data_IF_998313319129
#
_entry.id   IF_998313319129
#
_cell.length_a   1.000
_cell.length_b   1.000
_cell.length_c   1.000
_cell.angle_alpha   90.00
_cell.angle_beta   90.00
_cell.angle_gamma   90.00
#
_symmetry.space_group_name_H-M   'P 1'
#
loop_
_entity.id
_entity.type
_entity.pdbx_description
1 polymer ?
#
# COMPACT_ATOMS: atom_id res chain seq x y z
N UNK A 1 -11.05 13.72 -9.13
CA UNK A 1 -9.88 12.40 -10.19
C UNK A 1 -9.65 13.04 -11.43
N UNK A 2 -8.59 13.20 -12.02
CA UNK A 2 -8.12 13.43 -13.08
C UNK A 2 -7.75 12.49 -14.21
N UNK A 3 -8.11 11.74 -14.71
CA UNK A 3 -7.69 10.77 -15.58
C UNK A 3 -7.00 10.78 -16.98
N UNK A 4 -5.82 10.28 -17.63
CA UNK A 4 -4.73 10.43 -18.20
C UNK A 4 -4.29 9.52 -18.74
N UNK A 5 -4.63 8.95 -20.02
CA UNK A 5 -4.40 7.84 -20.73
C UNK A 5 -3.42 7.91 -21.57
N UNK A 6 -1.94 7.31 -20.47
CA UNK A 6 -0.62 7.17 -21.22
C UNK A 6 -0.91 6.17 -22.44
N UNK A 7 -1.50 4.94 -22.65
CA UNK A 7 -1.67 4.40 -23.83
C UNK A 7 -2.74 4.92 -25.27
N UNK A 8 -2.60 6.35 -24.90
CA UNK A 8 -3.40 6.90 -26.20
C UNK A 8 -2.92 6.72 -27.26
N UNK A 9 -1.57 7.20 -27.44
CA UNK A 9 -0.56 6.74 -28.70
C UNK A 9 -0.30 5.66 -29.46
N UNK A 10 -0.92 4.43 -29.06
CA UNK A 10 -1.19 3.15 -28.84
C UNK A 10 -2.30 2.60 -29.43
N UNK A 11 -3.54 3.41 -29.24
CA UNK A 11 -5.31 3.34 -29.57
C UNK A 11 -5.90 2.74 -28.72
N UNK A 12 -4.89 2.23 -26.97
CA UNK A 12 -5.40 1.90 -25.83
C UNK A 12 -6.96 2.92 -25.60
N UNK A 13 -7.86 2.04 -24.97
CA UNK A 13 -8.44 2.46 -24.31
C UNK A 13 -8.15 3.00 -22.63
N UNK A 14 -8.43 3.85 -21.65
CA UNK A 14 -8.23 3.79 -20.56
C UNK A 14 -8.42 3.32 -19.77
N UNK A 15 -7.85 2.37 -18.45
CA UNK A 15 -7.98 1.67 -17.44
C UNK A 15 -9.26 1.95 -16.79
N UNK A 16 -10.47 1.46 -16.29
CA UNK A 16 -11.29 1.81 -15.75
C UNK A 16 -10.85 1.66 -14.19
N UNK A 17 -10.68 3.13 -12.88
CA UNK A 17 -10.29 2.79 -11.80
C UNK A 17 -11.22 1.81 -11.47
N UNK A 18 -12.44 1.74 -11.33
CA UNK A 18 -13.61 0.91 -10.37
C UNK A 18 -12.99 -0.32 -10.35
N UNK A 19 -12.88 -0.85 -11.75
CA UNK A 19 -12.25 -2.52 -11.67
C UNK A 19 -10.99 -2.26 -11.15
N UNK A 20 -9.99 -1.62 -10.95
CA UNK A 20 -9.22 -1.56 -10.30
C UNK A 20 -9.14 -1.67 -8.72
N UNK A 21 -10.52 -1.30 -8.53
CA UNK A 21 -10.72 -0.97 -6.60
C UNK A 21 -11.44 -2.38 -6.49
N UNK A 22 -12.11 -3.02 -7.19
CA UNK A 22 -12.64 -4.27 -6.92
C UNK A 22 -12.01 -4.97 -6.70
N UNK A 23 -10.56 -5.20 -7.78
CA UNK A 23 -9.63 -5.90 -7.32
C UNK A 23 -8.72 -6.18 -6.59
N UNK A 24 -8.53 -4.77 -6.09
CA UNK A 24 -7.96 -4.56 -4.81
C UNK A 24 -8.62 -4.65 -3.39
N UNK A 25 -10.31 -4.62 -3.35
CA UNK A 25 -10.99 -5.02 -2.42
C UNK A 25 -11.03 -6.41 -2.53
N UNK A 26 -11.06 -7.23 -3.58
CA UNK A 26 -10.90 -8.61 -3.29
C UNK A 26 -10.14 -9.10 -3.01
N UNK A 27 -8.87 -8.71 -2.66
CA UNK A 27 -7.26 -9.32 -2.21
C UNK A 27 -6.91 -10.00 -3.48
N UNK A 28 -7.61 -9.59 -4.77
CA UNK A 28 -6.76 -10.65 -5.90
C UNK A 28 -5.33 -11.02 -6.10
N UNK A 29 -5.47 -11.88 -6.05
CA UNK A 29 -3.94 -12.02 -6.87
C UNK A 29 -3.36 -12.17 -7.69
N UNK A 30 -2.26 -11.61 -8.21
CA UNK A 30 -1.96 -12.40 -9.85
C UNK A 30 -2.21 -13.67 -10.30
N UNK A 31 -2.75 -13.96 -11.54
CA UNK A 31 -2.76 -14.74 -11.51
C UNK A 31 -1.72 -16.29 -11.64
N UNK A 32 -2.40 -17.62 -10.71
CA UNK A 32 -1.39 -18.81 -10.16
C UNK A 32 -0.33 -18.90 -11.23
N UNK A 33 -0.49 -18.86 -12.50
CA UNK A 33 0.88 -19.02 -13.35
C UNK A 33 1.50 -17.74 -13.90
N UNK A 34 1.19 -16.46 -12.99
CA UNK A 34 1.40 -15.20 -13.79
C UNK A 34 3.08 -15.35 -12.77
N UNK A 35 3.91 -14.20 -13.65
CA UNK A 35 5.11 -14.14 -13.36
C UNK A 35 5.32 -13.54 -11.81
N UNK A 36 4.56 -12.26 -11.27
CA UNK A 36 4.16 -12.20 -10.32
C UNK A 36 3.63 -12.77 -8.89
N UNK A 37 3.65 -12.93 -7.51
CA UNK A 37 3.28 -12.71 -6.16
C UNK A 37 3.10 -11.49 -5.60
N UNK A 38 1.59 -11.86 -5.04
CA UNK A 38 1.02 -10.70 -4.32
C UNK A 38 1.61 -10.12 -3.12
N UNK A 39 2.57 -9.13 -3.50
CA UNK A 39 3.79 -8.69 -2.41
C UNK A 39 3.74 -6.98 -3.02
N UNK A 40 3.72 -6.60 -1.61
CA UNK A 40 3.40 -5.47 -1.60
C UNK A 40 5.03 -4.58 -1.58
N UNK A 41 4.89 -3.49 -2.07
CA UNK A 41 6.46 -3.06 -1.91
C UNK A 41 6.42 -1.11 -1.22
N UNK A 42 6.46 -1.04 -0.55
CA UNK A 42 6.62 0.60 -0.28
C UNK A 42 8.37 1.19 -0.53
N UNK A 43 8.03 2.20 -1.58
CA UNK A 43 9.33 2.97 -1.31
C UNK A 43 9.06 4.14 -0.44
N UNK A 44 10.70 4.73 0.28
CA UNK A 44 10.41 6.00 1.15
C UNK A 44 11.56 6.68 0.58
N UNK A 45 12.01 8.17 0.58
CA UNK A 45 13.27 8.66 0.84
C UNK A 45 13.85 8.39 1.69
N UNK A 46 14.86 8.42 1.40
CA UNK A 46 16.25 8.20 2.69
C UNK A 46 16.56 9.91 3.20
N UNK A 47 17.08 9.58 4.05
CA UNK A 47 18.15 11.07 3.75
C UNK A 47 18.86 12.00 3.30
N UNK A 48 19.80 10.85 2.24
CA UNK A 48 20.77 11.30 1.25
C UNK A 48 20.07 11.68 0.17
N UNK A 49 18.49 11.47 0.30
CA UNK A 49 17.41 11.29 -0.76
C UNK A 49 17.33 10.29 -2.03
N UNK A 50 18.37 9.46 -1.28
CA UNK A 50 18.34 8.07 -2.65
C UNK A 50 16.59 7.05 -2.00
N UNK A 51 16.36 6.03 -2.79
CA UNK A 51 15.16 5.68 -2.85
C UNK A 51 15.53 4.60 -1.84
N UNK A 52 14.15 4.35 -0.89
CA UNK A 52 15.05 2.81 -0.03
C UNK A 52 13.13 1.97 -0.57
N UNK A 53 13.59 0.54 -1.01
CA UNK A 53 12.56 -0.01 -1.14
C UNK A 53 12.73 -1.52 -0.49
N UNK A 54 11.07 -1.43 -0.32
CA UNK A 54 10.87 -3.10 0.90
C UNK A 54 9.52 -3.23 0.97
N UNK A 55 9.29 -4.57 1.36
CA UNK A 55 8.50 -5.45 1.25
C UNK A 55 7.49 -5.16 2.42
N UNK A 56 6.00 -4.83 2.41
CA UNK A 56 5.64 -4.92 3.02
C UNK A 56 3.91 -5.52 3.81
N UNK A 57 3.52 -5.90 5.04
CA UNK A 57 2.34 -6.35 4.96
C UNK A 57 1.13 -5.19 4.70
N UNK A 58 1.13 -5.08 3.95
CA UNK A 58 -0.51 -3.61 3.18
C UNK A 58 -1.57 -4.39 3.16
N UNK A 59 -2.25 -3.77 3.78
CA UNK A 59 -3.84 -4.14 3.59
C UNK A 59 -4.60 -2.35 2.76
N UNK A 60 -5.67 -2.87 1.94
CA UNK A 60 -6.39 -2.00 1.10
C UNK A 60 -7.57 -2.04 1.95
N UNK A 61 -7.86 -0.69 2.31
CA UNK A 61 -9.05 -0.29 3.05
C UNK A 61 -9.24 0.94 3.00
N UNK A 62 -10.94 1.74 2.83
CA UNK A 62 -11.04 2.89 2.60
C UNK A 62 -10.62 3.48 1.38
N UNK A 63 -9.86 2.93 -0.21
CA UNK A 63 -9.44 3.44 -0.80
C UNK A 63 -8.30 3.49 -1.01
N UNK A 64 -7.70 3.70 0.14
CA UNK A 64 -6.22 2.95 0.02
C UNK A 64 -5.32 2.42 1.11
N UNK A 65 -4.14 2.27 0.70
CA UNK A 65 -2.89 1.24 1.38
C UNK A 65 -2.47 1.70 2.38
N UNK A 66 -2.83 1.50 3.68
CA UNK A 66 -2.33 0.67 5.06
C UNK A 66 -1.21 0.16 5.54
N UNK A 67 -0.18 0.23 6.14
CA UNK A 67 0.76 -0.09 6.82
C UNK A 67 1.35 -0.17 8.14
N UNK A 68 1.99 -0.88 8.77
CA UNK A 68 2.22 -0.96 10.14
C UNK A 68 3.88 -0.69 10.37
N UNK A 69 4.98 -0.06 10.94
CA UNK A 69 6.10 -0.06 10.91
C UNK A 69 6.44 0.30 12.44
N UNK A 70 7.87 -0.31 12.93
CA UNK A 70 8.45 0.09 14.33
C UNK A 70 9.13 1.81 13.90
N UNK A 71 9.30 1.96 14.60
CA UNK A 71 9.97 3.58 15.02
C UNK A 71 11.18 3.31 14.68
N UNK A 72 11.91 2.63 15.13
CA UNK A 72 13.46 2.24 14.74
C UNK A 72 14.02 1.55 13.63
N UNK A 73 12.68 1.51 12.24
CA UNK A 73 13.13 1.23 10.98
C UNK A 73 13.77 2.24 10.27
N UNK A 74 14.18 1.77 8.75
CA UNK A 74 14.55 2.78 8.18
C UNK A 74 13.06 3.12 7.58
N UNK A 75 12.31 2.38 7.03
CA UNK A 75 11.13 3.29 6.67
C UNK A 75 10.45 3.86 7.65
N UNK A 76 10.49 3.46 8.52
CA UNK A 76 9.55 4.33 9.54
C UNK A 76 10.32 5.92 10.11
N UNK A 77 12.01 6.00 10.42
CA UNK A 77 12.25 7.11 10.54
C UNK A 77 12.12 8.18 8.80
N UNK A 78 12.24 7.30 7.66
CA UNK A 78 11.79 7.97 6.28
C UNK A 78 10.56 8.84 6.53
N UNK A 79 9.79 8.03 6.50
CA UNK A 79 8.20 8.33 6.47
C UNK A 79 8.20 9.39 7.46
N UNK A 80 8.95 9.17 8.99
CA UNK A 80 8.62 10.53 9.70
C UNK A 80 9.30 11.61 9.35
N UNK A 81 10.18 11.77 8.45
CA UNK A 81 10.88 12.80 8.31
C UNK A 81 10.47 13.64 6.53
N UNK A 82 9.93 12.30 5.87
CA UNK A 82 9.85 12.80 4.48
C UNK A 82 8.44 11.83 3.92
N UNK A 83 7.05 12.35 4.46
CA UNK A 83 5.81 11.37 4.27
C UNK A 83 5.54 10.96 3.19
N UNK A 84 6.09 11.88 1.47
CA UNK A 84 6.44 11.00 0.59
C UNK A 84 6.86 9.64 0.49
N UNK A 85 5.84 9.19 -0.08
CA UNK A 85 5.83 7.38 -0.43
C UNK A 85 5.42 7.17 -1.76
N UNK A 86 6.11 5.38 -2.66
CA UNK A 86 4.69 4.91 -3.14
C UNK A 86 4.59 3.61 -2.61
N UNK A 87 3.54 3.28 -3.33
CA UNK A 87 3.22 1.88 -3.11
C UNK A 87 2.81 0.98 -4.38
N UNK A 88 3.66 0.14 -4.56
CA UNK A 88 3.70 -1.04 -5.91
C UNK A 88 3.13 -2.02 -5.80
N UNK A 89 1.93 -2.49 -6.03
CA UNK A 89 1.26 -4.19 -5.43
C UNK A 89 1.02 -4.54 -6.98
N UNK A 90 1.02 -6.13 -7.62
CA UNK A 90 0.77 -6.98 -8.55
C UNK A 90 -0.51 -7.45 -8.11
N UNK A 91 -1.68 -6.86 -9.03
CA UNK A 91 -2.70 -7.95 -8.56
C UNK A 91 -3.04 -8.76 -10.09
N UNK A 92 -4.43 -9.05 -9.99
CA UNK A 92 -5.17 -9.68 -11.31
C UNK A 92 -5.15 -9.04 -12.38
N UNK A 93 -4.60 -9.27 -13.47
CA UNK A 93 -4.39 -8.80 -14.80
C UNK A 93 -3.98 -7.08 -14.57
N UNK A 94 -3.37 -6.74 -13.76
CA UNK A 94 -2.51 -4.88 -13.68
C UNK A 94 -1.75 -5.14 -12.62
N UNK A 95 -0.48 -4.24 -12.73
CA UNK A 95 0.37 -3.73 -11.70
C UNK A 95 -0.32 -2.60 -11.45
N UNK A 96 -0.39 -1.62 -10.07
CA UNK A 96 -0.71 -0.88 -9.37
C UNK A 96 0.44 0.21 -8.76
N UNK A 97 0.60 1.25 -9.18
CA UNK A 97 1.84 1.98 -8.67
C UNK A 97 0.92 2.75 -7.52
N UNK A 98 0.89 3.19 -6.45
CA UNK A 98 0.11 4.59 -5.86
C UNK A 98 0.80 5.39 -5.10
N UNK A 99 1.02 6.30 -5.58
CA UNK A 99 2.40 7.54 -4.85
C UNK A 99 1.31 8.37 -4.22
N UNK A 100 1.96 9.20 -2.98
CA UNK A 100 0.94 9.84 -2.00
C UNK A 100 1.60 10.12 -0.95
N UNK A 101 1.30 10.25 0.46
CA UNK A 101 1.94 11.27 1.58
C UNK A 101 1.16 10.16 2.57
N UNK A 102 2.38 9.31 3.54
CA UNK A 102 2.12 8.31 4.81
C UNK A 102 1.81 9.43 5.78
N UNK A 103 0.32 9.32 6.49
CA UNK A 103 0.52 9.97 7.56
C UNK A 103 0.20 9.15 8.65
N UNK A 104 0.70 9.27 9.58
CA UNK A 104 1.00 8.58 11.16
C UNK A 104 -0.58 8.45 11.38
N UNK A 105 -0.88 7.25 11.67
CA UNK A 105 -2.52 7.42 12.39
C UNK A 105 -2.44 7.05 13.94
N UNK A 106 -2.88 8.14 14.89
CA UNK A 106 -3.03 8.37 16.47
C UNK A 106 -4.42 8.10 17.15
N UNK A 107 -5.43 7.70 16.14
CA UNK A 107 -6.53 7.74 16.47
C UNK A 107 -7.09 6.19 17.05
N UNK A 108 -7.21 6.13 18.33
CA UNK A 108 -7.18 4.77 19.02
C UNK A 108 -8.54 3.91 18.11
N UNK A 109 -9.26 4.66 17.53
CA UNK A 109 -10.93 4.03 16.68
C UNK A 109 -10.20 3.77 15.46
N UNK A 110 -9.36 4.31 15.11
CA UNK A 110 -9.12 3.92 13.35
C UNK A 110 -7.94 2.72 13.85
N UNK A 111 -7.25 2.89 14.31
CA UNK A 111 -5.78 2.00 14.97
C UNK A 111 -7.16 0.63 15.43
N UNK A 112 -7.66 0.44 16.42
CA UNK A 112 -8.12 -0.42 16.49
C UNK A 112 -9.27 -1.35 15.25
N UNK A 113 -9.61 -0.30 14.47
CA UNK A 113 -10.90 -0.81 13.03
C UNK A 113 -9.44 -1.81 12.45
N UNK A 114 -8.35 -0.86 11.62
CA UNK A 114 -7.35 -1.38 11.47
C UNK A 114 -6.63 -2.53 11.71
N UNK A 115 -6.27 -2.55 12.83
CA UNK A 115 -5.78 -3.72 13.54
C UNK A 115 -6.58 -4.98 13.96
N UNK A 116 -8.47 -4.73 13.63
CA UNK A 116 -9.24 -5.92 13.19
C UNK A 116 -8.96 -6.28 11.72
N UNK A 117 -8.78 -5.33 10.57
CA UNK A 117 -9.00 -5.83 9.23
C UNK A 117 -7.54 -6.80 9.26
N UNK A 118 -5.98 -6.56 10.02
CA UNK A 118 -5.36 -7.14 9.88
C UNK A 118 -6.03 -9.16 10.58
N UNK A 119 -6.30 -9.01 11.84
CA UNK A 119 -6.65 -9.59 12.55
C UNK A 119 -7.35 -11.15 11.41
N UNK A 120 -8.39 -10.19 10.70
CA UNK A 120 -9.71 -10.98 10.01
C UNK A 120 -8.49 -11.22 9.07
N UNK A 121 -7.72 -10.76 8.03
CA UNK A 121 -7.02 -10.99 7.12
C UNK A 121 -5.81 -12.57 7.38
N UNK A 122 -5.79 -12.98 9.01
CA UNK A 122 -5.14 -13.82 9.33
C UNK A 122 -3.47 -13.79 10.01
N UNK A 123 -3.29 -12.47 10.37
CA UNK A 123 -2.12 -11.76 11.05
C UNK A 123 -2.78 -11.67 12.13
N UNK A 124 -2.86 -11.50 13.42
CA UNK A 124 -3.17 -11.89 14.70
C UNK A 124 -2.66 -10.11 15.34
N UNK A 125 -2.80 -9.44 14.71
CA UNK A 125 -2.65 -7.79 15.35
C UNK A 125 -3.83 -7.27 16.29
N UNK A 126 -3.63 -6.54 17.29
CA UNK A 126 -4.32 -6.15 17.71
C UNK A 126 -3.90 -4.43 18.40
N UNK A 127 -4.91 -3.61 19.04
CA UNK A 127 -4.23 -2.33 19.66
C UNK A 127 -3.22 -2.74 20.72
N UNK A 128 -2.31 -1.79 20.83
CA UNK A 128 -1.21 -2.10 22.19
C UNK A 128 -1.64 -1.47 23.08
N UNK A 129 -1.24 -1.71 24.53
CA UNK A 129 -2.33 -1.08 25.84
C UNK A 129 -2.22 0.55 25.69
N UNK A 130 -1.25 0.89 25.14
CA UNK A 130 -1.39 2.73 24.99
C UNK A 130 -2.60 3.01 23.65
N UNK A 131 -3.22 2.01 23.04
CA UNK A 131 -3.87 2.94 21.90
C UNK A 131 -3.37 3.82 21.11
N UNK A 132 -2.31 3.48 21.14
CA UNK A 132 -1.15 4.62 20.31
C UNK A 132 -0.80 3.73 18.78
N UNK A 133 -0.62 2.30 19.17
CA UNK A 133 -0.07 1.27 17.96
C UNK A 133 -0.76 0.22 18.24
N UNK A 134 -0.46 -0.79 17.50
CA UNK A 134 -0.56 -2.26 17.49
C UNK A 134 0.74 -3.26 17.60
N UNK A 135 0.36 -4.68 18.51
CA UNK A 135 0.74 -5.45 18.75
C UNK A 135 0.41 -6.99 18.08
N UNK A 136 1.57 -8.12 18.10
CA UNK A 136 0.50 -9.01 17.88
C UNK A 136 2.19 -9.90 18.29
N UNK A 137 1.57 -11.60 18.45
CA UNK A 137 2.70 -12.33 19.02
C UNK A 137 3.58 -12.91 18.11
N UNK A 138 3.54 -12.80 16.63
CA UNK A 138 4.52 -12.27 15.94
C UNK A 138 4.50 -10.97 14.91
N UNK A 139 5.64 -10.32 13.99
CA UNK A 139 5.81 -9.54 13.31
C UNK A 139 6.72 -10.06 12.34
N UNK A 140 7.08 -9.62 11.32
CA UNK A 140 8.65 -8.99 10.58
C UNK A 140 9.78 -9.43 11.32
N UNK A 141 11.11 -9.70 11.63
CA UNK A 141 12.03 -9.68 12.46
C UNK A 141 12.30 -8.50 12.45
N UNK A 142 12.70 -7.75 11.51
CA UNK A 142 13.55 -6.36 10.76
C UNK A 142 12.13 -5.35 11.19
N UNK A 143 11.20 -5.21 12.35
CA UNK A 143 10.48 -4.28 12.63
C UNK A 143 10.95 -3.96 13.80
N UNK A 144 11.92 -4.68 14.71
CA UNK A 144 11.62 -4.67 16.17
C UNK A 144 10.62 -4.62 16.97
N UNK A 145 10.62 -4.58 18.31
CA UNK A 145 9.41 -5.16 19.29
C UNK A 145 8.36 -4.18 19.17
N UNK A 146 6.98 -4.68 19.28
CA UNK A 146 6.18 -4.22 19.28
C UNK A 146 6.19 -2.71 21.00
N UNK A 147 5.08 -1.40 20.63
CA UNK A 147 4.40 -1.10 19.61
C UNK A 147 4.88 -0.75 18.22
N UNK A 148 3.73 -1.42 17.11
CA UNK A 148 4.49 -0.76 15.77
C UNK A 148 3.56 0.04 15.41
N UNK A 149 3.77 1.13 15.25
CA UNK A 149 3.18 2.68 14.47
C UNK A 149 2.28 2.42 13.58
N UNK A 150 1.22 3.11 12.84
CA UNK A 150 0.27 2.67 11.73
C UNK A 150 0.18 3.77 10.78
N UNK A 151 0.74 3.39 9.70
CA UNK A 151 0.19 4.70 8.65
C UNK A 151 -0.76 4.25 7.87
N UNK A 152 -1.31 5.55 7.02
CA UNK A 152 -2.49 4.92 6.22
C UNK A 152 -1.52 6.42 4.91
N UNK A 153 -1.95 5.85 3.88
CA UNK A 153 -1.53 6.73 2.58
C UNK A 153 -2.40 7.66 2.61
N UNK A 154 -2.32 8.98 2.21
CA UNK A 154 -3.14 10.01 1.39
C UNK A 154 -2.24 9.81 -0.16
N UNK A 155 -3.54 9.48 -1.49
CA UNK A 155 -3.11 9.29 -2.30
C UNK A 155 -3.23 10.27 -3.07
N UNK A 156 -2.25 10.52 -3.87
CA UNK A 156 -1.99 11.45 -4.72
C UNK A 156 -2.15 11.14 -6.33
N UNK A 157 -1.64 10.22 -6.54
CA UNK A 157 -2.37 9.40 -8.07
C UNK A 157 -1.54 8.19 -7.97
N UNK A 158 -2.41 7.41 -8.51
CA UNK A 158 -1.73 6.03 -9.10
C UNK A 158 -1.88 6.18 -10.84
N UNK A 159 -0.92 4.96 -11.10
CA UNK A 159 -0.49 4.42 -12.40
C UNK A 159 -1.21 3.54 -12.22
N UNK A 160 -1.69 2.97 -12.88
CA UNK A 160 -2.20 1.33 -13.66
C UNK A 160 -1.69 0.71 -15.14
N UNK A 161 -0.78 -0.06 -14.90
CA UNK A 161 -0.80 -1.31 -16.37
C UNK A 161 -1.25 -2.08 -16.05
N UNK A 162 -2.37 -2.21 -17.20
CA UNK A 162 -3.59 -3.17 -17.23
C UNK A 162 -2.43 -4.28 -18.68
N UNK A 163 -2.72 -5.86 -17.46
CA UNK A 163 -1.95 -6.45 -18.71
C UNK A 163 -2.14 -8.07 -19.25
N UNK A 164 -3.96 -7.62 -19.15
CA UNK A 164 -4.47 -8.76 -19.97
C UNK A 164 -4.86 -7.48 -21.02
N UNK A 165 -5.09 -8.50 -22.24
CA UNK A 165 -5.38 -7.91 -23.73
C UNK A 165 -6.99 -7.31 -23.78
N UNK A 166 -7.20 -5.84 -24.03
CA UNK A 166 -6.16 -5.16 -25.04
C UNK A 166 -4.99 -4.67 -24.56
N UNK A 167 -4.75 -4.62 -23.30
CA UNK A 167 -3.43 -3.80 -22.60
C UNK A 167 -4.45 -2.49 -21.67
N UNK A 168 -3.78 -1.77 -21.34
CA UNK A 168 -3.58 -0.36 -21.00
C UNK A 168 -3.16 0.58 -20.01
N UNK A 169 -2.78 1.95 -20.60
CA UNK A 169 -1.77 2.64 -19.09
C UNK A 169 -2.34 3.60 -19.20
N UNK A 170 -2.81 4.15 -17.85
CA UNK A 170 -3.49 4.90 -17.74
C UNK A 170 -2.94 5.65 -15.98
N UNK A 171 -3.19 6.76 -15.90
CA UNK A 171 -2.37 7.82 -14.49
C UNK A 171 -4.02 8.86 -14.05
N UNK A 172 -4.30 7.90 -13.08
CA UNK A 172 -5.29 8.57 -12.29
C UNK A 172 -4.71 10.21 -11.69
N UNK A 173 -4.95 11.02 -11.22
CA UNK A 173 -4.93 11.74 -10.25
C UNK A 173 -6.30 12.15 -8.96
N UNK A 174 -5.77 12.25 -8.04
CA UNK A 174 -6.65 12.47 -7.23
C UNK A 174 -7.20 13.46 -6.51
#
# INVERSE_FOLDING_TARGET
MEIINLGEADGLTPVEWAGVVEKLDAGSAPAPDGMNSRTTWLSTVNEDGSPHVTAIGALWVDGTFWFQTGTGTRKGRNVARDPRCSVAVSIRDADVVLEGEATHVTDPAAIARIAKAWADSGWPAEPDESGSGITAPFNAPWQGPPPWNVYRIEPRSATVVASAEPGGLTRFRF
#
